data_IF_285890619811
#
_entry.id   IF_285890619811
#
_cell.length_a   1.000
_cell.length_b   1.000
_cell.length_c   1.000
_cell.angle_alpha   90.00
_cell.angle_beta   90.00
_cell.angle_gamma   90.00
#
_symmetry.space_group_name_H-M   'P 1'
#
loop_
_entity.id
_entity.type
_entity.pdbx_description
1 polymer ?
#
# COMPACT_ATOMS: atom_id res chain seq x y z
N UNK A 1 -12.52 7.87 6.42
CA UNK A 1 -11.31 7.70 5.72
C UNK A 1 -10.69 6.30 5.34
N UNK A 2 -11.09 5.26 4.44
CA UNK A 2 -10.87 4.10 4.79
C UNK A 2 -9.42 3.98 3.37
N UNK A 3 -8.50 3.31 3.58
CA UNK A 3 -7.38 2.48 2.88
C UNK A 3 -7.60 1.41 3.09
N UNK A 4 -7.72 0.63 1.65
CA UNK A 4 -7.84 -0.66 1.30
C UNK A 4 -7.65 -0.85 -0.03
N UNK A 5 -6.16 -1.81 0.13
CA UNK A 5 -5.57 -2.28 1.36
C UNK A 5 -4.82 -1.15 2.01
N UNK A 6 -4.75 -1.57 3.33
CA UNK A 6 -4.10 -0.47 4.33
C UNK A 6 -2.87 -0.02 4.31
N UNK A 7 -2.09 0.97 4.83
CA UNK A 7 -0.98 1.56 5.16
C UNK A 7 -0.83 1.57 6.47
N UNK A 8 -0.22 1.10 7.37
CA UNK A 8 0.58 0.25 7.33
C UNK A 8 0.37 -1.14 7.48
N UNK A 9 -0.39 -2.02 7.84
CA UNK A 9 -0.74 -3.21 7.79
C UNK A 9 -0.86 -3.88 6.55
N UNK A 10 -0.31 -3.59 5.28
CA UNK A 10 -0.73 -4.54 3.93
C UNK A 10 -2.00 -5.38 4.14
N UNK A 11 -2.70 -5.58 4.99
CA UNK A 11 -4.50 -5.84 5.17
C UNK A 11 -4.99 -5.35 4.19
N UNK A 12 -6.24 -5.95 3.69
CA UNK A 12 -7.87 -5.27 3.17
C UNK A 12 -9.11 -5.78 4.12
N UNK A 13 -10.47 -5.26 3.44
CA UNK A 13 -11.14 -5.58 4.12
C UNK A 13 -11.82 -6.09 2.88
N UNK A 14 -12.67 -7.10 2.68
CA UNK A 14 -12.94 -7.73 1.65
C UNK A 14 -14.26 -7.20 1.19
N UNK A 15 -14.40 -7.20 -0.43
CA UNK A 15 -15.84 -6.30 -1.13
C UNK A 15 -17.01 -6.68 -0.33
N UNK A 16 -17.29 -7.93 0.16
CA UNK A 16 -19.02 -7.96 1.52
C UNK A 16 -18.73 -6.95 2.16
N UNK A 17 -17.50 -6.99 3.23
CA UNK A 17 -17.55 -5.71 4.28
C UNK A 17 -17.60 -4.77 4.38
N UNK A 18 -16.55 -4.08 2.83
CA UNK A 18 -16.59 -2.74 3.04
C UNK A 18 -18.27 -2.33 2.33
N UNK A 19 -18.87 -2.98 1.43
CA UNK A 19 -20.65 -2.99 0.85
C UNK A 19 -21.33 -2.69 2.65
N UNK A 20 -21.36 -4.03 3.45
CA UNK A 20 -21.62 -3.84 5.00
C UNK A 20 -21.05 -2.27 5.87
N UNK A 21 -20.64 -1.93 5.38
CA UNK A 21 -19.34 -0.67 6.53
C UNK A 21 -20.42 0.36 5.66
N UNK A 22 -20.51 0.36 4.24
CA UNK A 22 -21.13 1.53 3.80
C UNK A 22 -22.82 1.24 3.69
N UNK A 23 -23.65 0.49 3.85
CA UNK A 23 -25.05 0.41 4.51
C UNK A 23 -25.44 0.97 5.53
N UNK A 24 -24.23 0.87 6.61
CA UNK A 24 -24.63 1.18 7.98
C UNK A 24 -24.70 2.31 8.42
N UNK A 25 -23.08 3.57 7.19
CA UNK A 25 -23.11 4.39 7.58
C UNK A 25 -24.45 5.59 7.21
N UNK A 26 -24.68 6.47 8.13
CA UNK A 26 -25.74 7.25 7.39
C UNK A 26 -25.24 8.30 5.74
N UNK A 27 -26.79 7.97 5.27
CA UNK A 27 -26.35 8.67 3.96
C UNK A 27 -25.51 10.29 4.02
N UNK A 28 -25.80 11.19 5.20
CA UNK A 28 -24.66 12.29 5.15
C UNK A 28 -23.26 12.52 5.16
N UNK A 29 -22.89 11.16 5.36
CA UNK A 29 -21.39 10.48 5.78
C UNK A 29 -21.27 10.39 4.57
N UNK A 30 -20.08 11.30 3.90
CA UNK A 30 -19.22 10.67 2.70
C UNK A 30 -17.93 9.47 3.63
N UNK A 31 -18.09 8.94 2.69
CA UNK A 31 -16.87 7.73 2.81
C UNK A 31 -15.77 7.61 1.18
N UNK A 32 -14.45 8.06 2.21
CA UNK A 32 -13.62 8.09 0.76
C UNK A 32 -12.84 6.92 1.58
N UNK A 33 -12.70 6.17 0.10
CA UNK A 33 -12.08 4.74 -0.06
C UNK A 33 -10.39 5.50 -1.11
N UNK A 34 -9.49 4.76 0.21
CA UNK A 34 -8.31 5.46 -0.45
C UNK A 34 -7.75 3.85 -1.20
N UNK A 35 -7.80 3.64 -2.53
CA UNK A 35 -7.28 2.79 -3.18
C UNK A 35 -6.19 2.76 -3.86
N UNK A 36 -5.18 3.49 -2.87
CA UNK A 36 -3.55 3.52 -3.46
C UNK A 36 -3.06 2.22 -3.79
N UNK A 37 -3.32 1.16 -3.63
CA UNK A 37 -2.89 -0.38 -3.46
C UNK A 37 -3.52 -1.29 -3.80
N UNK A 38 -4.56 -0.99 -4.76
CA UNK A 38 -5.60 -1.71 -5.18
C UNK A 38 -5.14 -3.02 -6.08
N UNK A 39 -4.22 -2.46 -7.10
CA UNK A 39 -3.34 -3.03 -7.99
C UNK A 39 -2.82 -4.52 -7.81
N UNK A 40 -2.20 -4.33 -5.92
CA UNK A 40 -1.91 -5.29 -5.88
C UNK A 40 -2.49 -6.71 -5.02
N UNK A 41 -4.08 -5.86 -4.51
CA UNK A 41 -4.80 -6.78 -4.10
C UNK A 41 -5.92 -7.44 -5.00
N UNK A 42 -6.03 -6.98 -6.34
CA UNK A 42 -6.89 -6.89 -7.21
C UNK A 42 -6.95 -8.95 -7.51
N UNK A 43 -5.94 -9.59 -7.67
CA UNK A 43 -5.73 -10.95 -7.26
C UNK A 43 -6.33 -12.22 -6.55
N UNK A 44 -6.67 -11.68 -5.46
CA UNK A 44 -7.83 -12.03 -4.50
C UNK A 44 -9.61 -11.86 -4.79
N UNK A 45 -9.91 -12.78 -5.14
CA UNK A 45 -11.61 -13.17 -5.49
C UNK A 45 -12.37 -12.23 -4.59
N UNK A 46 -11.95 -12.01 -3.01
CA UNK A 46 -12.77 -11.10 -2.09
C UNK A 46 -12.91 -10.46 -2.49
N UNK A 47 -11.68 -9.68 -2.79
CA UNK A 47 -11.15 -8.11 -2.88
C UNK A 47 -12.05 -7.32 -4.25
N UNK A 48 -12.59 -6.02 -3.90
CA UNK A 48 -12.40 -5.55 -4.86
C UNK A 48 -12.01 -3.93 -4.78
N UNK A 49 -11.98 -3.37 -6.16
CA UNK A 49 -11.27 -1.68 -5.58
C UNK A 49 -13.16 -0.80 -5.14
N UNK A 50 -12.48 0.06 -4.35
CA UNK A 50 -13.68 1.17 -4.58
C UNK A 50 -14.69 1.46 -5.63
N UNK A 51 -13.82 2.08 -6.54
CA UNK A 51 -14.08 2.56 -8.18
C UNK A 51 -15.36 1.73 -8.19
N UNK A 52 -14.97 0.38 -8.99
CA UNK A 52 -15.86 -1.05 -8.82
C UNK A 52 -17.53 -1.13 -8.06
N UNK A 53 -16.99 -1.23 -6.67
CA UNK A 53 -17.73 -0.99 -5.81
C UNK A 53 -18.90 0.11 -5.88
N UNK A 54 -18.44 1.12 -5.61
CA UNK A 54 -19.08 2.62 -5.47
C UNK A 54 -19.50 3.24 -6.62
N UNK A 55 -18.64 3.14 -7.63
CA UNK A 55 -19.28 4.44 -9.44
C UNK A 55 -20.25 4.90 -8.87
N UNK A 56 -21.15 4.27 -8.52
CA UNK A 56 -22.52 4.82 -8.38
C UNK A 56 -23.11 5.23 -7.51
N UNK A 57 -22.68 5.32 -6.46
CA UNK A 57 -22.68 5.86 -5.09
C UNK A 57 -22.40 7.78 -5.34
N UNK A 58 -23.63 8.74 -4.85
CA UNK A 58 -23.32 10.20 -4.70
C UNK A 58 -22.15 10.49 -3.30
N UNK A 59 -22.20 9.58 -2.37
CA UNK A 59 -21.56 9.96 -0.97
C UNK A 59 -20.11 9.48 -0.88
N UNK A 60 -19.20 8.88 -1.58
CA UNK A 60 -18.39 8.23 -1.60
C UNK A 60 -17.08 8.80 -2.69
N UNK A 61 -15.80 9.06 -2.24
CA UNK A 61 -14.90 9.60 -2.62
C UNK A 61 -14.05 8.43 -3.43
N UNK A 62 -13.36 8.05 -4.26
CA UNK A 62 -12.31 7.26 -4.33
C UNK A 62 -11.17 7.59 -4.64
N UNK A 63 -9.98 7.56 -3.85
CA UNK A 63 -8.71 8.23 -4.23
C UNK A 63 -7.76 6.90 -4.82
N UNK A 64 -6.77 7.52 -5.89
CA UNK A 64 -5.78 6.90 -6.63
C UNK A 64 -4.44 7.19 -6.89
N UNK A 65 -3.38 6.99 -7.00
CA UNK A 65 -1.99 7.20 -7.14
C UNK A 65 -1.39 6.56 -7.56
N UNK A 66 -0.55 7.41 -8.71
CA UNK A 66 0.39 6.71 -9.47
C UNK A 66 1.92 6.99 -8.75
N UNK A 67 1.81 7.30 -7.69
CA UNK A 67 3.32 7.16 -6.78
C UNK A 67 3.52 5.52 -6.56
N UNK A 68 2.97 4.87 -6.74
CA UNK A 68 2.94 3.23 -6.04
C UNK A 68 3.59 2.75 -7.29
N UNK A 69 2.43 1.82 -7.92
CA UNK A 69 2.89 0.99 -8.71
C UNK A 69 3.53 1.22 -10.39
N UNK A 70 3.08 2.43 -10.82
CA UNK A 70 3.20 3.39 -12.05
C UNK A 70 4.19 4.18 -11.66
N UNK A 71 5.55 3.75 -10.44
CA UNK A 71 6.49 4.62 -10.25
C UNK A 71 6.71 6.02 -10.30
N UNK A 72 5.78 6.39 -10.16
CA UNK A 72 5.51 8.03 -10.28
C UNK A 72 5.53 8.76 -9.01
N UNK A 73 6.07 8.42 -8.18
CA UNK A 73 5.75 9.03 -6.69
C UNK A 73 6.72 10.23 -6.55
N UNK A 74 7.70 10.63 -7.26
CA UNK A 74 8.28 12.38 -7.39
C UNK A 74 7.54 13.41 -7.98
N UNK A 75 6.35 12.63 -8.83
CA UNK A 75 5.55 13.67 -9.83
C UNK A 75 4.36 13.69 -9.14
N UNK A 76 3.89 13.21 -7.38
CA UNK A 76 2.90 14.18 -6.84
C UNK A 76 1.80 13.95 -7.63
N UNK A 77 1.13 13.11 -8.79
CA UNK A 77 0.10 13.11 -9.09
C UNK A 77 -0.76 11.82 -8.94
N UNK A 78 -2.08 11.87 -8.56
CA UNK A 78 -3.30 11.17 -8.84
C UNK A 78 -4.43 11.51 -8.85
N UNK A 79 -5.72 10.82 -8.65
CA UNK A 79 -6.78 11.20 -8.86
C UNK A 79 -7.61 11.02 -7.97
N UNK A 80 -8.94 11.26 -8.23
CA UNK A 80 -10.23 10.70 -7.52
C UNK A 80 -11.92 11.08 -8.64
N UNK A 81 -12.26 9.94 -7.80
CA UNK A 81 -13.62 9.50 -8.26
C UNK A 81 -14.87 9.99 -7.20
N UNK A 82 -15.78 10.68 -7.55
CA UNK A 82 -16.90 10.89 -6.75
C UNK A 82 -17.97 11.69 -7.79
N UNK A 83 -19.16 11.69 -7.30
CA UNK A 83 -20.41 12.62 -7.64
C UNK A 83 -20.05 13.81 -8.09
N UNK A 84 -20.55 14.33 -9.39
CA UNK A 84 -20.44 15.72 -9.60
C UNK A 84 -20.58 16.74 -8.54
N UNK A 85 -21.08 16.94 -7.47
CA UNK A 85 -21.01 17.54 -5.99
C UNK A 85 -20.01 17.66 -5.99
N UNK A 86 -19.45 16.58 -5.41
CA UNK A 86 -18.40 16.55 -4.62
C UNK A 86 -17.20 16.99 -5.41
N UNK A 87 -16.83 16.48 -6.76
CA UNK A 87 -16.08 16.78 -7.51
C UNK A 87 -15.63 18.22 -7.43
N UNK A 88 -17.00 19.04 -8.08
CA UNK A 88 -17.03 20.38 -7.98
C UNK A 88 -16.32 21.46 -6.43
N UNK A 89 -16.85 20.73 -5.56
CA UNK A 89 -16.50 20.98 -4.19
C UNK A 89 -15.04 21.01 -4.19
N UNK A 90 -14.02 20.07 -4.32
CA UNK A 90 -12.85 19.65 -4.57
C UNK A 90 -12.34 20.48 -5.47
N UNK A 91 -12.71 20.80 -6.59
CA UNK A 91 -12.00 21.84 -7.94
C UNK A 91 -12.12 23.32 -6.99
N UNK A 92 -13.13 23.18 -6.26
CA UNK A 92 -13.12 24.86 -5.61
C UNK A 92 -12.21 25.10 -4.99
N UNK A 93 -12.19 24.04 -4.41
CA UNK A 93 -10.66 24.56 -3.35
C UNK A 93 -9.28 23.51 -3.90
N UNK A 94 -8.92 23.32 -5.11
CA UNK A 94 -8.38 23.00 -5.69
C UNK A 94 -6.93 24.28 -6.10
N UNK A 95 -5.98 24.72 -5.71
CA UNK A 95 -5.26 25.50 -6.07
C UNK A 95 -4.69 25.51 -7.78
N UNK A 96 -4.37 26.56 -8.08
CA UNK A 96 -4.23 26.75 -9.35
C UNK A 96 -2.96 26.00 -9.56
N UNK A 97 -2.64 25.07 -10.97
CA UNK A 97 -1.57 24.29 -10.83
C UNK A 97 -1.19 23.36 -10.41
N UNK A 98 -1.75 22.93 -9.61
CA UNK A 98 -1.68 21.46 -8.58
C UNK A 98 -1.12 20.48 -9.03
N UNK A 99 -0.87 19.95 -10.20
CA UNK A 99 -0.13 19.08 -10.94
C UNK A 99 0.33 19.85 -11.99
N UNK A 100 1.73 19.35 -12.29
CA UNK A 100 2.59 19.73 -13.19
C UNK A 100 2.24 19.10 -14.47
N UNK A 101 2.66 19.71 -15.55
CA UNK A 101 2.45 19.10 -17.78
C UNK A 101 3.39 18.07 -16.95
N UNK A 102 4.31 18.07 -16.75
CA UNK A 102 5.31 16.88 -16.72
C UNK A 102 4.71 15.49 -16.10
N UNK A 103 4.32 15.82 -15.19
CA UNK A 103 3.56 14.39 -14.26
C UNK A 103 2.08 14.40 -14.88
N UNK A 104 1.08 14.95 -16.05
CA UNK A 104 -0.05 14.35 -16.26
C UNK A 104 0.63 13.78 -17.63
N UNK A 105 1.67 14.28 -18.52
CA UNK A 105 2.28 13.31 -19.61
C UNK A 105 2.60 11.73 -18.89
N UNK A 106 3.73 11.99 -17.92
CA UNK A 106 3.96 10.74 -17.52
C UNK A 106 2.78 9.72 -17.52
N UNK A 107 1.54 9.95 -16.10
CA UNK A 107 0.48 9.56 -16.07
C UNK A 107 -0.05 9.03 -16.82
N UNK A 108 -0.66 9.95 -17.74
CA UNK A 108 -0.78 9.21 -19.27
C UNK A 108 -0.35 8.47 -20.16
N UNK A 109 1.13 8.41 -19.97
CA UNK A 109 1.72 7.06 -20.71
C UNK A 109 1.86 6.08 -20.03
N UNK A 110 1.91 6.05 -18.62
CA UNK A 110 1.96 4.91 -17.68
C UNK A 110 1.29 4.52 -17.77
N UNK A 111 0.10 4.89 -17.61
CA UNK A 111 -1.68 4.04 -17.37
C UNK A 111 -1.79 2.86 -18.81
N UNK A 112 -1.11 3.56 -19.72
CA UNK A 112 -1.36 2.87 -21.54
C UNK A 112 -0.28 1.41 -21.19
N UNK A 113 0.59 1.59 -20.00
CA UNK A 113 1.70 0.30 -20.18
C UNK A 113 1.50 -0.71 -18.73
N UNK A 114 0.32 -1.65 -19.62
CA UNK A 114 -0.23 -2.88 -19.30
C UNK A 114 0.31 -3.79 -18.60
N UNK A 115 2.20 -4.09 -19.31
CA UNK A 115 3.24 -4.68 -19.95
C UNK A 115 3.74 -4.66 -18.35
N UNK A 116 4.05 -3.34 -18.23
CA UNK A 116 4.91 -3.05 -16.88
C UNK A 116 4.06 -2.90 -15.44
N UNK A 117 2.43 -2.97 -15.52
CA UNK A 117 1.66 -2.82 -14.53
C UNK A 117 1.52 -4.48 -14.16
N UNK A 118 1.08 -5.64 -15.09
CA UNK A 118 1.41 -6.73 -15.04
C UNK A 118 2.64 -7.85 -14.55
N UNK A 119 3.61 -7.18 -14.61
CA UNK A 119 4.87 -7.72 -14.66
C UNK A 119 5.17 -7.03 -13.03
N UNK A 120 5.43 -6.01 -12.96
CA UNK A 120 5.20 -5.69 -11.56
C UNK A 120 3.81 -5.88 -10.84
N UNK A 121 2.90 -6.37 -10.86
CA UNK A 121 2.52 -7.32 -9.62
C UNK A 121 2.37 -8.92 -9.71
N UNK A 122 3.45 -9.36 -10.48
CA UNK A 122 4.13 -10.67 -10.53
C UNK A 122 4.73 -10.46 -9.89
N UNK A 123 5.74 -9.46 -9.89
CA UNK A 123 7.04 -9.25 -9.48
C UNK A 123 6.32 -9.36 -7.76
N UNK A 124 5.65 -8.01 -7.55
CA UNK A 124 5.46 -8.27 -5.78
C UNK A 124 4.54 -9.33 -5.20
N UNK A 125 3.79 -10.07 -5.91
CA UNK A 125 3.01 -11.12 -5.25
C UNK A 125 4.11 -12.00 -4.94
N UNK A 126 4.94 -12.67 -6.13
CA UNK A 126 5.97 -13.60 -5.87
C UNK A 126 6.95 -13.79 -4.34
N UNK A 127 7.59 -12.16 -4.09
CA UNK A 127 8.39 -11.86 -3.66
C UNK A 127 7.92 -11.59 -2.09
N UNK A 128 6.33 -11.15 -2.48
CA UNK A 128 5.35 -11.07 -0.91
C UNK A 128 5.17 -12.82 -0.45
N UNK A 129 4.41 -13.36 -1.29
CA UNK A 129 4.55 -14.90 -0.66
C UNK A 129 6.29 -15.64 -0.18
N UNK A 130 7.28 -15.15 -0.77
CA UNK A 130 8.42 -15.56 -0.20
C UNK A 130 8.74 -15.39 0.90
N UNK A 131 8.94 -13.68 1.07
CA UNK A 131 9.05 -12.68 1.99
C UNK A 131 8.22 -13.37 3.52
N UNK A 132 7.03 -13.77 3.11
CA UNK A 132 5.99 -14.40 4.27
C UNK A 132 6.14 -15.36 4.17
N UNK A 133 7.37 -16.79 3.48
CA UNK A 133 7.52 -17.74 4.35
C UNK A 133 8.45 -17.78 4.66
N UNK A 134 9.29 -16.94 4.65
CA UNK A 134 10.57 -16.76 5.50
C UNK A 134 10.78 -15.96 6.59
N UNK A 135 9.75 -15.10 6.90
CA UNK A 135 9.54 -14.63 8.53
C UNK A 135 8.51 -15.76 9.05
N UNK A 136 8.07 -16.57 8.64
CA UNK A 136 7.50 -17.96 9.48
C UNK A 136 8.75 -18.43 10.01
N UNK A 137 9.33 -18.86 9.14
CA UNK A 137 10.34 -19.76 9.26
C UNK A 137 11.46 -19.13 10.56
N UNK A 138 11.48 -17.99 10.32
CA UNK A 138 11.95 -17.08 11.34
C UNK A 138 11.13 -16.43 12.72
N UNK A 139 9.96 -17.11 12.70
CA UNK A 139 8.62 -17.04 14.00
C UNK A 139 8.80 -15.71 14.08
N UNK A 140 8.96 -14.95 12.85
CA UNK A 140 8.95 -13.25 12.86
C UNK A 140 7.41 -13.30 11.73
N UNK A 141 6.22 -12.47 13.18
CA UNK A 141 5.16 -12.29 12.94
C UNK A 141 4.94 -11.15 11.77
N UNK A 142 3.98 -11.69 11.05
CA UNK A 142 3.25 -11.01 9.47
C UNK A 142 2.30 -11.17 9.73
N UNK A 143 1.45 -10.48 8.51
CA UNK A 143 0.42 -10.32 7.61
C UNK A 143 0.90 -10.85 6.82
N UNK A 144 -0.13 -11.62 5.23
CA UNK A 144 0.75 -11.50 3.65
C UNK A 144 0.43 -10.41 3.31
N UNK A 145 1.67 -9.38 3.20
CA UNK A 145 0.92 -8.30 2.39
C UNK A 145 0.46 -8.01 1.41
N UNK A 146 -0.90 -7.51 0.78
CA UNK A 146 -1.43 -6.98 -0.04
C UNK A 146 -1.27 -5.87 -0.84
N UNK A 147 -0.17 -4.87 -0.58
CA UNK A 147 0.56 -3.86 -0.96
C UNK A 147 2.00 -4.45 -1.55
N UNK A 148 3.07 -3.28 -1.89
CA UNK A 148 4.42 -3.14 -2.25
C UNK A 148 4.88 -2.74 -0.77
N UNK A 149 4.51 -3.73 0.24
CA UNK A 149 5.18 -4.35 1.74
C UNK A 149 4.91 -4.93 2.05
N UNK A 150 5.63 -5.46 3.47
CA UNK A 150 5.11 -6.09 4.55
C UNK A 150 5.17 -5.46 6.06
N UNK A 151 4.33 -5.72 7.09
CA UNK A 151 4.55 -4.96 8.04
C UNK A 151 5.01 -6.42 8.90
N UNK A 152 6.25 -6.19 9.68
CA UNK A 152 6.74 -7.14 10.53
C UNK A 152 7.10 -6.98 11.69
N UNK A 153 6.30 -7.79 13.11
CA UNK A 153 6.50 -7.65 14.50
C UNK A 153 7.69 -8.70 15.11
N UNK A 154 8.39 -8.04 16.29
CA UNK A 154 8.93 -8.61 16.27
C UNK A 154 9.21 -9.47 17.88
N UNK A 155 7.84 -9.40 18.36
CA UNK A 155 7.86 -9.63 19.77
C UNK A 155 7.92 -11.21 19.60
N UNK A 156 7.45 -12.64 19.45
CA UNK A 156 7.66 -13.45 19.20
C UNK A 156 9.00 -13.94 19.22
N UNK A 157 10.45 -13.38 18.32
CA UNK A 157 11.31 -13.54 18.78
C UNK A 157 12.20 -12.97 19.91
N UNK A 158 11.49 -11.79 20.77
CA UNK A 158 11.93 -11.38 21.89
C UNK A 158 12.73 -10.54 21.25
N UNK A 159 13.46 -9.66 20.28
CA UNK A 159 13.55 -8.75 19.72
C UNK A 159 13.48 -7.39 19.11
N UNK A 160 14.23 -6.83 19.59
CA UNK A 160 13.80 -5.70 19.58
C UNK A 160 13.86 -4.88 18.50
N UNK A 161 12.80 -3.95 17.79
CA UNK A 161 12.71 -3.79 16.73
C UNK A 161 14.16 -2.40 16.01
N UNK A 162 13.99 -1.60 17.27
CA UNK A 162 15.21 -0.36 16.95
C UNK A 162 16.50 -0.96 16.92
N UNK A 163 17.08 -2.32 17.37
CA UNK A 163 18.10 -2.75 17.91
C UNK A 163 18.17 -3.39 16.28
N UNK A 164 17.10 -4.05 15.12
CA UNK A 164 16.80 -4.76 14.66
C UNK A 164 17.31 -3.47 13.19
N UNK A 165 16.65 -2.00 13.23
CA UNK A 165 16.80 -1.51 12.35
C UNK A 165 17.99 -1.00 12.33
N UNK A 166 18.96 -0.24 13.05
CA UNK A 166 19.99 -0.04 13.24
C UNK A 166 21.58 -1.29 12.56
N UNK A 167 20.72 -2.20 12.69
CA UNK A 167 21.80 -3.38 12.55
C UNK A 167 21.79 -3.38 10.94
N UNK A 168 20.25 -3.37 10.53
CA UNK A 168 19.88 -3.26 8.95
C UNK A 168 20.67 -1.97 8.58
N UNK A 169 20.39 -0.58 8.88
CA UNK A 169 20.70 0.16 8.64
C UNK A 169 22.27 0.37 8.28
N UNK A 170 23.06 0.17 9.13
CA UNK A 170 24.26 -0.10 8.97
C UNK A 170 24.96 -1.16 7.99
N UNK A 171 23.94 -2.09 7.48
CA UNK A 171 23.99 -2.59 6.48
C UNK A 171 23.90 -2.64 5.13
N UNK A 172 23.23 -0.93 5.20
CA UNK A 172 22.73 -0.17 4.21
C UNK A 172 21.53 -0.48 3.57
N UNK A 173 20.25 -0.98 3.96
CA UNK A 173 19.16 -1.25 4.24
C UNK A 173 18.27 -0.41 5.20
N UNK A 174 17.50 0.35 4.32
CA UNK A 174 16.71 1.41 4.87
C UNK A 174 15.25 1.13 4.90
N UNK A 175 14.76 0.80 6.09
CA UNK A 175 13.33 -0.21 6.25
C UNK A 175 12.81 1.01 6.96
N UNK A 176 11.20 0.92 7.41
CA UNK A 176 10.50 2.08 7.96
C UNK A 176 9.80 1.67 9.30
N UNK A 177 10.32 2.45 10.67
CA UNK A 177 10.19 2.34 12.17
C UNK A 177 8.36 2.66 11.86
N UNK A 178 7.63 2.10 12.89
CA UNK A 178 6.32 2.06 13.19
C UNK A 178 5.86 2.64 14.50
N UNK A 179 6.65 3.35 15.14
CA UNK A 179 6.00 3.95 16.15
C UNK A 179 5.26 4.84 15.94
N UNK A 180 5.62 5.83 14.87
CA UNK A 180 4.64 7.06 14.23
C UNK A 180 3.31 6.83 14.24
N UNK A 181 3.19 5.12 14.06
CA UNK A 181 1.45 4.58 14.24
C UNK A 181 1.22 4.02 14.90
N UNK A 182 1.78 4.36 16.49
CA UNK A 182 1.61 3.58 17.34
C UNK A 182 1.65 2.13 17.63
N UNK A 183 2.58 1.81 16.29
CA UNK A 183 2.02 0.11 15.88
C UNK A 183 4.06 -0.37 16.94
N UNK A 184 3.75 -1.05 18.37
CA UNK A 184 4.99 -1.61 19.05
C UNK A 184 5.67 -2.63 18.40
N UNK A 185 7.06 -2.53 18.30
CA UNK A 185 8.21 -3.25 17.99
C UNK A 185 8.20 -4.11 16.61
N UNK A 186 7.75 -3.01 16.02
CA UNK A 186 7.71 -3.76 14.46
C UNK A 186 8.11 -2.50 13.49
N UNK A 187 8.82 -3.06 12.31
CA UNK A 187 9.50 -2.72 11.13
C UNK A 187 8.00 -2.85 9.55
N UNK A 188 8.49 -1.89 8.85
CA UNK A 188 7.54 -2.01 7.50
C UNK A 188 8.63 -1.98 6.31
N UNK A 189 8.97 -3.17 5.54
CA UNK A 189 9.58 -3.02 4.97
C UNK A 189 8.83 -3.45 2.92
N UNK A 190 9.91 -2.58 2.40
CA UNK A 190 9.12 -2.24 0.63
C UNK A 190 9.58 -3.69 0.57
N UNK A 191 8.92 -4.08 -0.43
CA UNK A 191 9.29 -5.60 -1.51
C UNK A 191 10.09 -4.58 -2.71
N UNK A 192 11.58 -4.38 -3.14
CA UNK A 192 12.51 -4.06 -3.97
C UNK A 192 12.35 -4.75 -4.68
N UNK A 193 13.55 -4.47 -5.75
CA UNK A 193 13.59 -5.68 -6.68
C UNK A 193 14.83 -7.33 -5.40
N UNK A 194 14.99 -8.09 -6.95
CA UNK A 194 15.35 -8.73 -6.29
C UNK A 194 16.72 -9.32 -5.45
N UNK A 195 17.67 -8.08 -6.19
CA UNK A 195 18.89 -8.11 -5.61
C UNK A 195 18.93 -7.22 -4.30
N UNK A 196 17.63 -6.64 -3.87
CA UNK A 196 17.59 -5.80 -2.89
C UNK A 196 17.00 -6.51 -1.53
N UNK A 197 15.69 -7.42 -2.27
CA UNK A 197 15.03 -8.55 -1.44
C UNK A 197 15.63 -9.85 -0.55
N UNK A 198 16.85 -10.07 -1.86
CA UNK A 198 18.12 -11.43 -1.21
C UNK A 198 18.66 -10.64 -0.67
N UNK A 199 19.57 -9.29 -0.26
CA UNK A 199 20.56 -8.56 0.44
C UNK A 199 19.79 -8.61 1.58
N UNK A 200 18.50 -8.14 1.65
CA UNK A 200 16.95 -7.69 3.15
C UNK A 200 17.74 -9.19 3.78
N UNK A 201 16.77 -10.15 3.14
CA UNK A 201 16.37 -11.39 4.15
C UNK A 201 17.98 -12.13 4.34
N UNK A 202 19.20 -11.69 3.43
CA UNK A 202 20.39 -12.66 4.21
C UNK A 202 20.88 -11.67 5.43
N UNK A 203 20.80 -10.67 5.41
CA UNK A 203 21.30 -9.70 6.52
C UNK A 203 19.86 -9.75 7.50
N UNK A 204 18.89 -9.74 7.21
CA UNK A 204 17.79 -10.00 8.32
C UNK A 204 17.89 -11.64 9.10
N UNK A 205 18.61 -12.37 8.40
CA UNK A 205 18.64 -13.66 8.81
C UNK A 205 20.15 -14.04 9.98
N UNK A 206 20.81 -13.08 9.82
CA UNK A 206 21.80 -12.90 10.49
C UNK A 206 21.53 -12.23 12.11
N UNK A 207 20.94 -11.00 11.70
CA UNK A 207 20.33 -10.32 12.92
C UNK A 207 19.15 -10.78 13.89
N UNK A 208 18.72 -11.45 13.44
CA UNK A 208 17.42 -11.96 14.35
C UNK A 208 17.71 -13.65 14.96
N UNK A 209 19.47 -14.30 14.40
CA UNK A 209 19.46 -15.43 14.82
C UNK A 209 20.79 -15.09 15.76
N UNK A 210 21.12 -13.99 15.60
CA UNK A 210 22.11 -13.23 16.80
C UNK A 210 21.18 -12.80 18.16
#
# INVERSE_FOLDING_TARGET
FLANPNNPTGTYISKRDILKLRKKLRNNILLVVDDAYFEYAQTNKDFESGLNLFKNYKNVLITRTFSKIYGLAGLRVGWGYSSKEIIKSLNMLKPPFNVNRAALFAASASIKDTKWLRKEIKHINKWAKKFFKIFQSLKIETNYGHANFMLINFDKVRKNSKKIFFRLANAGILVRKMEVYKIKNSLRVTIGNSKENIKFLRVLKRVVNV
#
